data_IF_720792476551
#
_entry.id   IF_720792476551
#
_cell.length_a   1.000
_cell.length_b   1.000
_cell.length_c   1.000
_cell.angle_alpha   90.00
_cell.angle_beta   90.00
_cell.angle_gamma   90.00
#
_symmetry.space_group_name_H-M   'P 1'
#
loop_
_entity.id
_entity.type
_entity.pdbx_description
1 polymer ?
#
# COMPACT_ATOMS: atom_id res chain seq x y z
N UNK A 1 9.53 -9.15 -15.19
CA UNK A 1 8.56 -8.36 -14.42
C UNK A 1 9.33 -7.01 -13.92
N UNK A 2 9.46 -6.05 -14.81
CA UNK A 2 10.35 -4.65 -14.51
C UNK A 2 9.74 -4.13 -13.05
N UNK A 3 9.77 -3.73 -11.90
CA UNK A 3 9.36 -3.03 -10.69
C UNK A 3 9.52 -1.80 -10.26
N UNK A 4 8.79 -1.02 -9.96
CA UNK A 4 9.39 0.61 -8.88
C UNK A 4 9.18 0.54 -8.05
N UNK A 5 9.54 1.13 -7.03
CA UNK A 5 8.72 1.55 -5.74
C UNK A 5 9.11 3.28 -5.38
N UNK A 6 8.13 3.69 -5.37
CA UNK A 6 7.79 4.93 -5.01
C UNK A 6 7.83 5.44 -3.36
N UNK A 7 8.64 6.21 -3.14
CA UNK A 7 8.91 5.72 -0.99
C UNK A 7 9.93 4.52 -0.59
N UNK A 8 11.02 4.33 -1.52
CA UNK A 8 11.45 3.05 -0.79
C UNK A 8 12.46 3.21 0.26
N UNK A 9 12.86 4.42 0.97
CA UNK A 9 13.12 4.88 1.77
C UNK A 9 12.28 4.07 3.14
N UNK A 10 11.08 4.26 3.29
CA UNK A 10 10.16 4.27 4.45
C UNK A 10 10.20 2.47 4.84
N UNK A 11 9.60 2.70 5.91
CA UNK A 11 9.38 0.88 6.64
C UNK A 11 8.61 -0.12 5.47
N UNK A 12 7.87 0.66 4.69
CA UNK A 12 6.76 -0.35 4.18
C UNK A 12 7.53 -0.23 2.45
N UNK A 13 7.83 0.58 1.92
CA UNK A 13 8.59 0.50 0.93
C UNK A 13 9.95 -0.27 0.91
N UNK A 14 10.75 -0.59 2.30
CA UNK A 14 11.82 -1.47 2.22
C UNK A 14 11.38 -2.86 2.46
N UNK A 15 10.40 -3.05 3.39
CA UNK A 15 10.04 -4.55 3.27
C UNK A 15 9.26 -5.17 2.05
N UNK A 16 8.70 -4.32 1.44
CA UNK A 16 8.32 -4.39 0.14
C UNK A 16 9.38 -4.72 -1.00
N UNK A 17 10.46 -3.53 -0.85
CA UNK A 17 12.07 -4.70 -1.46
C UNK A 17 12.68 -5.80 -1.21
N UNK A 18 12.39 -5.70 0.10
CA UNK A 18 13.07 -7.48 0.94
C UNK A 18 12.06 -8.50 0.22
N UNK A 19 10.63 -8.14 0.02
CA UNK A 19 10.63 -9.33 -0.16
C UNK A 19 10.65 -9.41 -2.35
N UNK A 20 10.54 -8.31 -2.69
CA UNK A 20 10.80 -8.37 -4.05
C UNK A 20 12.12 -8.56 -4.78
N UNK A 21 13.35 -8.36 -4.02
CA UNK A 21 14.39 -8.86 -4.21
C UNK A 21 14.90 -10.67 -4.40
N UNK A 22 13.65 -11.48 -3.45
CA UNK A 22 13.52 -12.71 -3.85
C UNK A 22 13.33 -13.14 -4.52
N UNK A 23 12.20 -12.43 -5.19
CA UNK A 23 10.93 -12.94 -6.02
C UNK A 23 11.76 -13.19 -7.76
N UNK A 24 11.74 -14.40 -7.85
CA UNK A 24 12.46 -14.99 -9.07
C UNK A 24 11.55 -14.70 -10.27
N UNK A 25 10.80 -13.72 -10.63
CA UNK A 25 9.96 -13.26 -11.62
C UNK A 25 9.92 -11.55 -11.66
N UNK A 26 10.74 -11.52 -10.74
CA UNK A 26 10.79 -9.86 -10.44
C UNK A 26 11.95 -8.74 -10.39
N UNK A 27 11.95 -8.12 -11.18
CA UNK A 27 13.74 -7.16 -11.15
C UNK A 27 13.12 -5.61 -10.85
N UNK A 28 14.00 -5.83 -9.35
CA UNK A 28 13.34 -3.65 -9.23
C UNK A 28 14.69 -3.02 -9.99
N UNK A 29 13.37 -2.28 -10.82
CA UNK A 29 14.28 -1.44 -11.77
C UNK A 29 14.19 0.08 -11.22
N UNK A 30 14.05 0.40 -10.30
CA UNK A 30 13.87 2.06 -10.08
C UNK A 30 13.06 2.34 -8.85
N UNK A 31 13.95 2.65 -7.63
CA UNK A 31 13.77 3.13 -6.27
C UNK A 31 13.82 4.77 -6.33
N UNK A 32 12.87 5.19 -5.49
CA UNK A 32 12.40 6.62 -5.61
C UNK A 32 12.74 6.88 -4.17
N UNK A 33 12.98 8.35 -3.65
CA UNK A 33 13.10 8.72 -2.35
C UNK A 33 13.16 10.30 -2.71
N UNK A 34 12.48 11.46 -1.85
CA UNK A 34 12.72 12.79 -1.71
C UNK A 34 14.18 13.02 -1.14
N UNK A 35 14.42 12.47 -0.19
CA UNK A 35 15.53 12.90 1.24
C UNK A 35 16.81 11.99 0.78
N UNK A 36 16.89 11.14 -0.08
CA UNK A 36 18.47 9.73 0.21
C UNK A 36 18.91 9.93 -1.47
N UNK A 37 18.12 11.20 -2.46
CA UNK A 37 18.12 10.74 -4.19
C UNK A 37 20.21 10.74 -4.30
N UNK A 38 20.28 9.48 -4.69
CA UNK A 38 21.77 9.41 -5.19
C UNK A 38 22.45 8.96 -4.36
N UNK A 39 21.71 8.05 -3.10
CA UNK A 39 22.06 7.29 -2.22
C UNK A 39 21.91 6.14 -2.62
N UNK A 40 23.18 4.93 -1.86
CA UNK A 40 22.91 3.58 -2.38
C UNK A 40 21.91 3.28 -1.52
N UNK A 41 20.69 2.44 -1.94
CA UNK A 41 20.00 1.71 -1.24
C UNK A 41 19.92 0.90 0.22
N UNK A 42 20.94 0.28 0.01
CA UNK A 42 21.35 -0.97 0.98
C UNK A 42 22.09 0.16 2.49
N UNK A 43 21.95 1.80 1.86
CA UNK A 43 22.49 2.27 3.33
C UNK A 43 21.66 3.05 4.18
N UNK A 44 20.08 3.09 3.42
CA UNK A 44 19.07 3.86 3.98
C UNK A 44 18.58 2.42 4.40
N UNK A 45 18.25 0.97 3.66
CA UNK A 45 17.32 -0.51 3.72
C UNK A 45 18.92 -1.20 4.26
N UNK A 46 19.15 -1.25 5.40
CA UNK A 46 20.72 -2.62 5.60
C UNK A 46 20.38 -3.99 5.25
N UNK A 47 19.15 -4.03 5.30
CA UNK A 47 18.82 -5.75 5.11
C UNK A 47 18.58 -5.94 3.65
N UNK A 48 19.04 -4.85 2.51
CA UNK A 48 19.04 -5.05 1.42
C UNK A 48 20.69 -5.31 0.76
N UNK A 49 21.85 -5.38 1.86
CA UNK A 49 23.31 -5.15 1.36
C UNK A 49 23.55 -6.80 1.29
N UNK A 50 24.05 -6.14 -0.74
CA UNK A 50 24.57 -7.45 -1.48
C UNK A 50 23.38 -8.03 -1.89
N UNK A 51 21.91 -7.53 -2.25
CA UNK A 51 20.99 -8.16 -2.77
C UNK A 51 20.87 -6.94 -4.34
N UNK A 52 21.40 -5.79 -3.77
CA UNK A 52 21.06 -5.04 -4.96
C UNK A 52 22.07 -3.78 -5.05
N UNK A 53 22.12 -3.34 -5.78
CA UNK A 53 23.42 -2.03 -5.81
C UNK A 53 22.78 -0.49 -6.32
N UNK A 54 21.51 -0.66 -6.34
CA UNK A 54 20.51 0.43 -6.90
C UNK A 54 20.29 1.89 -6.07
N UNK A 55 20.52 2.69 -6.68
CA UNK A 55 20.96 4.58 -5.94
C UNK A 55 19.36 4.72 -6.05
N UNK A 56 18.90 5.66 -5.16
CA UNK A 56 17.58 6.42 -5.30
C UNK A 56 17.62 7.36 -5.83
N UNK A 57 16.38 7.59 -6.92
CA UNK A 57 16.14 8.68 -7.97
C UNK A 57 15.08 9.93 -7.10
N UNK A 58 14.97 10.80 -8.13
CA UNK A 58 14.20 11.39 -7.91
C UNK A 58 12.74 10.53 -8.62
N UNK A 59 11.78 11.01 -8.07
CA UNK A 59 10.32 10.52 -9.18
C UNK A 59 10.24 11.29 -9.90
N UNK A 60 10.02 10.64 -11.48
CA UNK A 60 10.32 10.92 -12.56
C UNK A 60 9.04 10.06 -13.12
N UNK A 61 8.31 9.74 -13.56
CA UNK A 61 7.11 9.43 -14.20
C UNK A 61 7.16 9.05 -15.54
N UNK A 62 7.77 9.45 -16.08
CA UNK A 62 8.27 8.97 -17.86
C UNK A 62 9.21 8.06 -17.65
N UNK A 63 10.44 8.42 -16.62
CA UNK A 63 11.46 7.03 -16.55
C UNK A 63 10.15 5.82 -15.69
N UNK A 64 9.87 6.00 -14.58
CA UNK A 64 8.59 4.77 -14.39
C UNK A 64 7.89 4.40 -15.05
N UNK A 65 7.38 4.85 -16.17
CA UNK A 65 6.76 4.08 -17.23
C UNK A 65 7.60 3.44 -18.23
N UNK A 66 8.93 3.98 -18.88
CA UNK A 66 9.73 3.46 -19.39
C UNK A 66 10.12 2.13 -19.01
N UNK A 67 10.55 2.26 -17.69
CA UNK A 67 11.58 1.05 -16.99
C UNK A 67 10.77 0.30 -16.55
N UNK A 68 9.34 0.35 -15.86
CA UNK A 68 8.60 -0.47 -15.31
C UNK A 68 7.38 -0.77 -15.87
N UNK A 69 6.88 -2.62 -15.36
CA UNK A 69 5.80 -2.82 -15.64
C UNK A 69 5.00 -2.95 -14.40
N UNK A 70 5.41 -2.66 -13.31
CA UNK A 70 4.50 -2.41 -12.33
C UNK A 70 5.03 -1.13 -11.05
N UNK A 71 4.42 -0.37 -10.73
CA UNK A 71 4.54 0.33 -9.21
C UNK A 71 4.32 0.42 -8.04
N UNK A 72 4.76 0.30 -7.24
CA UNK A 72 4.46 0.39 -5.75
C UNK A 72 4.40 1.55 -5.36
N UNK A 73 3.49 2.30 -4.61
CA UNK A 73 3.39 3.39 -3.73
C UNK A 73 3.41 3.25 -2.45
N UNK A 74 4.44 3.68 -1.69
CA UNK A 74 4.86 3.47 -0.69
C UNK A 74 4.98 4.83 0.21
N UNK A 75 4.12 5.64 -0.40
CA UNK A 75 4.39 7.07 0.45
C UNK A 75 3.54 7.56 1.22
N UNK A 76 3.53 8.44 2.65
CA UNK A 76 2.40 8.93 3.24
C UNK A 76 1.22 8.90 2.65
N UNK A 77 0.05 9.11 3.51
CA UNK A 77 -1.55 9.28 3.22
C UNK A 77 -1.71 10.42 2.48
N UNK A 78 -2.67 10.68 1.55
CA UNK A 78 -2.46 12.24 0.98
C UNK A 78 -1.57 12.25 -0.36
N UNK A 79 -0.37 11.45 -0.23
CA UNK A 79 0.84 11.90 -0.71
C UNK A 79 0.40 11.27 -2.56
N UNK A 80 -0.23 9.94 -2.19
CA UNK A 80 0.05 8.87 -3.11
C UNK A 80 -1.50 9.40 -4.42
N UNK A 81 -2.41 10.40 -4.31
CA UNK A 81 -2.90 11.12 -4.82
C UNK A 81 -2.76 10.90 -6.73
N UNK A 82 -2.01 12.18 -6.38
CA UNK A 82 -1.30 12.50 -7.65
C UNK A 82 -0.24 11.54 -8.17
N UNK A 83 0.94 11.02 -7.14
CA UNK A 83 1.43 10.10 -7.96
C UNK A 83 0.57 8.52 -8.70
N UNK A 84 -0.52 8.54 -8.17
CA UNK A 84 -1.09 7.42 -8.56
C UNK A 84 -2.01 7.42 -9.85
N UNK A 85 -3.25 8.65 -9.71
CA UNK A 85 -3.42 9.40 -11.08
C UNK A 85 -2.55 9.24 -12.06
N UNK A 86 -1.18 9.92 -11.82
CA UNK A 86 0.02 9.84 -13.18
C UNK A 86 0.46 8.89 -13.66
N UNK A 87 0.58 8.05 -12.95
CA UNK A 87 1.03 6.94 -13.28
C UNK A 87 -0.52 5.77 -14.04
N UNK A 88 -1.50 6.00 -12.95
CA UNK A 88 -2.67 5.29 -14.04
C UNK A 88 -3.37 5.90 -15.58
N UNK A 89 -3.20 7.58 -15.15
CA UNK A 89 -3.14 7.70 -16.67
C UNK A 89 -2.21 6.98 -17.62
N UNK A 90 -0.83 7.00 -17.40
CA UNK A 90 0.32 6.84 -18.49
C UNK A 90 0.28 5.56 -19.12
N UNK A 91 -1.15 4.38 -17.76
CA UNK A 91 -1.21 3.00 -18.45
C UNK A 91 -0.18 2.03 -17.54
N UNK A 92 0.55 2.06 -17.08
CA UNK A 92 0.88 1.65 -15.57
C UNK A 92 0.12 0.75 -14.56
N UNK A 93 0.26 -0.38 -14.09
CA UNK A 93 -0.21 -0.89 -13.33
C UNK A 93 0.70 -0.97 -11.50
N UNK A 94 -0.33 -0.13 -10.87
CA UNK A 94 -0.27 0.76 -9.55
C UNK A 94 -0.66 -0.45 -8.55
N UNK A 95 0.08 -0.55 -7.48
CA UNK A 95 -0.25 -1.31 -6.11
C UNK A 95 -0.49 0.09 -5.50
N UNK A 96 -1.04 0.32 -4.48
CA UNK A 96 -0.93 1.63 -3.73
C UNK A 96 -1.23 0.88 -2.21
N UNK A 97 0.04 1.25 -1.64
CA UNK A 97 0.64 0.67 0.13
C UNK A 97 -0.65 1.55 0.96
N UNK A 98 -0.47 3.22 0.24
CA UNK A 98 -1.29 4.51 1.11
C UNK A 98 -2.42 4.01 1.58
N UNK A 99 -3.47 5.03 1.70
CA UNK A 99 -4.77 5.27 2.43
C UNK A 99 -6.00 5.60 1.14
N UNK A 100 -5.13 6.36 0.15
CA UNK A 100 -5.78 7.19 -0.95
C UNK A 100 -6.71 6.33 -1.79
N UNK A 101 -6.68 5.42 -2.29
CA UNK A 101 -7.44 4.51 -2.92
C UNK A 101 -8.26 3.44 -2.31
N UNK A 102 -8.03 3.31 -0.78
CA UNK A 102 -8.67 2.22 -0.57
C UNK A 102 -10.88 1.78 -0.48
N UNK A 103 -11.06 3.55 -0.31
CA UNK A 103 -12.55 3.66 -0.75
C UNK A 103 -13.00 4.15 -1.91
N UNK A 104 -14.36 3.45 -2.22
CA UNK A 104 -14.79 3.58 -3.19
C UNK A 104 -15.63 4.80 -3.35
N UNK A 105 -16.09 5.53 -1.98
CA UNK A 105 -16.85 6.40 -2.44
C UNK A 105 -15.98 7.75 -1.64
N UNK A 106 -16.61 8.95 -1.81
CA UNK A 106 -15.90 10.24 -1.59
C UNK A 106 -16.69 10.73 -0.46
N UNK A 107 -17.32 10.54 0.36
CA UNK A 107 -17.70 10.76 1.17
C UNK A 107 -17.56 9.38 2.30
N UNK A 108 -17.19 8.51 1.97
CA UNK A 108 -16.14 7.89 2.90
C UNK A 108 -14.96 8.16 3.90
N UNK A 109 -13.95 9.40 2.52
CA UNK A 109 -12.98 9.74 2.84
C UNK A 109 -13.60 10.70 3.79
N UNK A 110 -14.26 12.05 3.59
CA UNK A 110 -14.55 12.68 4.23
C UNK A 110 -14.85 12.38 5.79
N UNK A 111 -15.87 10.72 6.01
CA UNK A 111 -15.72 10.76 7.17
C UNK A 111 -14.91 10.04 8.07
N UNK A 112 -14.18 8.98 7.36
CA UNK A 112 -13.27 8.06 7.94
C UNK A 112 -11.74 8.85 8.15
N UNK A 113 -11.35 9.65 7.26
CA UNK A 113 -9.80 9.99 6.81
C UNK A 113 -9.94 11.38 6.76
N UNK A 114 -11.31 12.68 7.48
CA UNK A 114 -11.15 13.95 7.26
C UNK A 114 -10.55 14.77 6.29
N UNK A 115 -10.84 14.18 4.90
CA UNK A 115 -10.36 14.97 4.17
C UNK A 115 -10.99 15.03 2.62
N UNK A 116 -11.37 15.81 1.97
CA UNK A 116 -12.40 15.35 0.54
C UNK A 116 -11.16 15.33 -0.33
N UNK A 117 -11.02 13.65 -1.05
CA UNK A 117 -10.50 13.09 -2.49
C UNK A 117 -10.12 14.20 -3.46
N UNK A 118 -9.24 14.24 -4.13
CA UNK A 118 -9.16 15.29 -4.67
C UNK A 118 -9.44 14.36 -6.12
N UNK A 119 -9.34 13.57 -6.52
CA UNK A 119 -10.06 12.54 -7.81
C UNK A 119 -10.70 11.49 -7.56
N UNK A 120 -12.04 11.55 -7.40
CA UNK A 120 -12.95 11.10 -6.45
C UNK A 120 -13.13 9.43 -7.73
N UNK A 121 -13.34 10.11 -9.42
CA UNK A 121 -13.38 9.25 -10.35
C UNK A 121 -12.69 8.19 -10.47
N UNK A 122 -11.26 7.71 -9.72
CA UNK A 122 -10.40 7.24 -9.52
C UNK A 122 -10.73 6.24 -8.53
N UNK A 123 -11.51 6.65 -7.33
CA UNK A 123 -12.21 5.38 -6.34
C UNK A 123 -12.39 4.41 -6.53
N UNK A 124 -13.44 3.88 -8.27
CA UNK A 124 -14.04 2.89 -8.37
C UNK A 124 -13.42 1.99 -9.26
N UNK A 125 -12.28 2.71 -9.37
CA UNK A 125 -11.37 1.89 -10.55
C UNK A 125 -10.12 0.97 -10.17
N UNK A 126 -10.37 1.77 -8.42
CA UNK A 126 -9.18 0.56 -7.43
C UNK A 126 -9.60 -0.87 -7.34
N UNK A 127 -9.02 -1.90 -7.29
CA UNK A 127 -8.97 -3.15 -6.54
C UNK A 127 -8.57 -3.42 -5.14
N UNK A 128 -9.59 -3.63 -4.47
CA UNK A 128 -8.82 -3.65 -2.93
C UNK A 128 -7.71 -4.84 -2.81
N UNK A 129 -6.57 -4.80 -2.44
CA UNK A 129 -5.68 -5.92 -2.67
C UNK A 129 -5.55 -6.68 -1.41
N UNK A 130 -6.40 -7.51 -1.49
CA UNK A 130 -6.26 -8.67 -0.78
C UNK A 130 -6.59 -9.69 -1.48
N UNK A 131 -5.49 -10.52 -1.76
CA UNK A 131 -5.46 -11.82 -2.60
C UNK A 131 -6.66 -13.05 -2.45
N UNK A 132 -6.81 -13.34 -1.05
CA UNK A 132 -7.23 -14.08 -0.37
C UNK A 132 -8.57 -14.05 -0.88
N UNK A 133 -9.14 -13.09 -1.05
CA UNK A 133 -10.60 -12.32 -1.91
C UNK A 133 -10.65 -11.91 -2.82
N UNK A 134 -10.03 -11.63 -3.50
CA UNK A 134 -10.13 -10.44 -5.18
C UNK A 134 -8.72 -11.16 -5.77
N UNK A 135 -8.53 -12.05 -5.64
CA UNK A 135 -7.48 -12.97 -6.58
C UNK A 135 -7.75 -12.08 -8.41
N UNK A 136 -8.55 -13.17 -8.65
CA UNK A 136 -9.09 -13.03 -10.27
C UNK A 136 -9.81 -11.44 -10.79
N UNK A 137 -9.72 -10.52 -9.69
CA UNK A 137 -10.13 -9.17 -10.15
C UNK A 137 -8.67 -8.44 -9.83
N UNK A 138 -7.98 -8.70 -8.81
CA UNK A 138 -6.29 -8.19 -8.73
C UNK A 138 -5.37 -8.30 -10.23
N UNK A 139 -5.86 -9.48 -10.66
CA UNK A 139 -4.92 -9.79 -11.86
C UNK A 139 -5.01 -9.00 -13.15
N UNK A 140 -6.79 -8.79 -12.95
CA UNK A 140 -6.94 -7.52 -14.63
C UNK A 140 -6.71 -6.14 -14.00
N UNK A 141 -6.68 -6.06 -12.68
CA UNK A 141 -6.80 -4.61 -12.21
C UNK A 141 -5.14 -3.60 -12.62
N UNK A 142 -5.80 -2.90 -13.15
CA UNK A 142 -4.66 -1.54 -13.50
C UNK A 142 -4.36 -0.76 -11.93
N UNK A 143 -5.42 -0.80 -11.53
CA UNK A 143 -4.59 0.22 -9.94
C UNK A 143 -5.26 -0.74 -8.76
N UNK A 144 -4.50 -1.04 -7.77
CA UNK A 144 -4.67 -1.90 -6.79
C UNK A 144 -4.62 -1.54 -5.60
N UNK A 145 -5.34 -1.17 -4.47
CA UNK A 145 -4.83 -0.01 -3.43
C UNK A 145 -4.89 -1.51 -2.28
N UNK A 146 -4.01 -1.20 -1.19
CA UNK A 146 -3.48 -2.26 -0.12
C UNK A 146 -4.53 -1.86 0.90
N UNK A 147 -5.23 -2.61 2.15
CA UNK A 147 -5.81 -2.37 3.27
C UNK A 147 -4.17 -2.11 4.30
N UNK A 148 -4.98 -1.06 5.42
CA UNK A 148 -4.23 -1.35 6.39
C UNK A 148 -3.51 -2.54 7.47
N UNK A 149 -2.91 -2.39 7.71
CA UNK A 149 -2.23 -3.96 8.67
C UNK A 149 -3.68 -4.25 9.65
N UNK A 150 -4.00 -3.73 10.48
CA UNK A 150 -5.50 -3.83 11.36
C UNK A 150 -6.23 -4.33 10.72
N UNK A 151 -6.67 -3.25 9.33
CA UNK A 151 -7.77 -4.19 8.48
C UNK A 151 -7.55 -5.20 7.96
N UNK A 152 -6.62 -5.78 7.32
CA UNK A 152 -6.55 -6.72 6.57
C UNK A 152 -6.22 -8.03 7.54
N UNK A 153 -5.36 -8.01 8.70
CA UNK A 153 -5.03 -9.05 9.74
C UNK A 153 -6.45 -9.55 10.34
N UNK A 154 -7.71 -8.78 10.56
CA UNK A 154 -9.06 -8.58 11.37
C UNK A 154 -10.07 -9.46 9.93
N UNK A 155 -9.87 -8.77 8.96
CA UNK A 155 -10.91 -9.68 7.71
C UNK A 155 -9.86 -11.18 7.48
N UNK A 156 -8.78 -11.18 6.74
CA UNK A 156 -8.30 -12.58 6.81
C UNK A 156 -8.07 -13.64 8.32
N UNK A 157 -9.08 -13.24 9.51
CA UNK A 157 -8.84 -13.78 10.39
C UNK A 157 -10.91 -14.22 10.34
N UNK A 158 -11.61 -13.49 10.27
CA UNK A 158 -12.65 -13.81 10.04
C UNK A 158 -13.83 -14.25 8.84
N UNK A 159 -13.04 -13.94 7.60
CA UNK A 159 -13.85 -14.05 6.64
C UNK A 159 -14.27 -16.03 6.39
N UNK A 160 -12.76 -16.43 6.64
CA UNK A 160 -13.21 -18.00 6.53
C UNK A 160 -14.48 -18.28 7.43
N UNK A 161 -14.62 -17.34 8.80
CA UNK A 161 -15.37 -17.87 10.05
C UNK A 161 -17.20 -17.22 9.16
N UNK A 162 -17.01 -16.38 8.65
CA UNK A 162 -18.03 -15.28 8.16
C UNK A 162 -18.57 -16.42 6.86
N UNK A 163 -17.82 -16.81 5.87
CA UNK A 163 -18.20 -17.29 5.15
C UNK A 163 -18.67 -18.78 5.07
N UNK A 164 -18.44 -19.41 6.30
CA UNK A 164 -18.50 -20.47 6.94
C UNK A 164 -19.56 -20.96 7.31
N UNK A 165 -20.37 -19.93 8.07
CA UNK A 165 -21.42 -19.24 9.01
C UNK A 165 -21.24 -20.06 10.45
N UNK A 166 -19.78 -19.76 10.75
CA UNK A 166 -19.25 -20.25 12.07
C UNK A 166 -19.64 -19.10 13.44
N UNK A 167 -19.85 -18.14 13.00
CA UNK A 167 -20.00 -17.24 13.91
C UNK A 167 -20.84 -16.03 13.48
N UNK A 168 -21.20 -15.60 14.91
CA UNK A 168 -22.94 -14.43 14.50
C UNK A 168 -22.12 -13.17 14.20
N UNK A 169 -22.53 -12.38 13.23
CA UNK A 169 -21.48 -11.15 12.98
C UNK A 169 -22.44 -9.83 12.92
N UNK A 170 -23.04 -10.15 14.31
CA UNK A 170 -23.74 -9.03 15.00
C UNK A 170 -23.31 -8.35 15.76
N UNK A 171 -22.34 -9.11 16.49
CA UNK A 171 -21.67 -8.72 17.51
C UNK A 171 -20.12 -9.37 17.73
N UNK A 172 -19.09 -8.65 16.39
CA UNK A 172 -17.91 -8.92 17.02
C UNK A 172 -17.39 -7.74 17.47
N UNK A 173 -16.17 -8.35 18.04
CA UNK A 173 -15.17 -7.68 18.87
C UNK A 173 -14.00 -7.29 17.94
N UNK A 174 -13.18 -6.74 17.53
CA UNK A 174 -11.46 -6.96 17.05
C UNK A 174 -10.71 -6.03 18.22
N UNK A 175 -9.64 -6.78 19.23
CA UNK A 175 -8.77 -6.27 19.92
C UNK A 175 -7.21 -6.08 18.95
N UNK A 176 -7.01 -5.36 18.52
CA UNK A 176 -5.98 -4.95 17.78
C UNK A 176 -4.97 -4.58 18.31
N UNK A 177 -4.05 -4.99 18.27
CA UNK A 177 -2.53 -4.70 18.94
C UNK A 177 -1.82 -4.29 17.56
N UNK A 178 -0.80 -2.92 17.72
CA UNK A 178 0.04 -2.55 16.77
C UNK A 178 1.51 -2.29 17.57
N UNK A 179 2.75 -2.32 16.96
CA UNK A 179 4.31 -1.96 17.53
C UNK A 179 3.85 -0.47 17.01
N UNK A 180 5.32 0.11 17.36
CA UNK A 180 5.39 1.65 16.90
C UNK A 180 6.38 1.75 15.75
N UNK A 181 6.55 0.47 15.02
CA UNK A 181 6.78 0.41 13.91
C UNK A 181 5.67 1.07 12.82
N UNK A 182 4.42 0.50 13.29
CA UNK A 182 3.20 0.58 12.50
C UNK A 182 3.09 2.09 12.06
N UNK A 183 3.32 3.41 12.95
CA UNK A 183 3.33 4.78 12.81
C UNK A 183 4.61 5.32 11.42
N UNK A 184 5.20 4.29 11.09
CA UNK A 184 6.28 4.75 10.09
C UNK A 184 7.33 5.10 10.42
N UNK A 185 8.68 5.52 9.82
CA UNK A 185 9.76 6.05 10.12
C UNK A 185 9.93 7.70 10.53
N UNK A 186 9.51 8.05 10.16
CA UNK A 186 9.07 9.70 10.98
C UNK A 186 8.34 9.78 11.66
N UNK A 187 7.90 9.18 12.13
CA UNK A 187 6.96 9.10 13.30
C UNK A 187 7.80 9.19 14.77
N UNK A 188 8.12 10.17 15.55
CA UNK A 188 8.39 10.74 16.71
C UNK A 188 7.29 10.17 17.55
N UNK A 189 7.63 9.15 18.44
CA UNK A 189 7.42 8.72 19.43
C UNK A 189 5.51 8.31 20.01
N UNK A 190 4.94 8.40 19.41
CA UNK A 190 3.06 7.68 19.81
C UNK A 190 2.91 6.48 19.39
N UNK A 191 3.02 5.18 20.11
CA UNK A 191 2.33 4.32 19.92
C UNK A 191 0.94 4.30 19.50
N UNK A 192 0.15 4.04 18.52
CA UNK A 192 -1.75 4.68 18.35
C UNK A 192 -1.99 2.74 18.92
N UNK A 193 -2.93 2.83 19.72
CA UNK A 193 -3.03 2.25 20.46
C UNK A 193 -5.04 1.99 19.40
N UNK A 194 -5.20 1.61 19.15
CA UNK A 194 -6.82 1.58 18.32
C UNK A 194 -7.48 0.20 19.36
N UNK A 195 -8.07 0.27 20.13
CA UNK A 195 -8.52 -0.83 20.71
C UNK A 195 -10.36 -1.34 20.08
N UNK A 196 -11.32 -0.68 19.31
CA UNK A 196 -12.38 -1.09 18.48
C UNK A 196 -12.17 -1.03 17.25
N UNK A 197 -12.64 -1.64 16.65
CA UNK A 197 -13.43 -1.97 15.27
C UNK A 197 -14.26 -2.43 15.24
N UNK A 198 -14.86 -1.79 14.67
CA UNK A 198 -16.98 -2.30 14.71
C UNK A 198 -17.12 -2.82 13.24
N UNK A 199 -17.81 -3.55 12.97
CA UNK A 199 -18.09 -4.47 11.66
C UNK A 199 -18.13 -3.97 10.35
N UNK A 200 -19.34 -2.87 10.39
CA UNK A 200 -19.16 -1.75 9.41
C UNK A 200 -17.59 -1.28 9.14
N UNK A 201 -16.91 -1.20 9.89
CA UNK A 201 -15.89 -0.29 9.43
C UNK A 201 -14.67 -1.75 8.54
N UNK A 202 -14.94 -2.43 8.86
CA UNK A 202 -14.29 -3.69 8.44
C UNK A 202 -15.06 -3.84 6.92
N UNK A 203 -15.84 -4.03 6.94
CA UNK A 203 -16.61 -3.83 5.52
C UNK A 203 -16.64 -2.84 4.53
N UNK A 204 -16.59 -1.70 4.69
CA UNK A 204 -15.72 -0.73 4.20
C UNK A 204 -14.53 -0.22 2.87
N UNK A 205 -13.66 -1.13 4.05
CA UNK A 205 -12.25 -1.35 3.89
C UNK A 205 -11.90 -2.14 2.46
#
# INVERSE_FOLDING_TARGET
MKVGVVGASGYVGGETLRLLVNHPEVEISMVTSRQHVGEYLHRIQPSLKGFTDLTFSELDYDKLTDQCDVVFTAVPHGTATEIVKALYDRGIKVIDLSADYRLHQQEAYDKWYGWEHPHPDYLPKSVFGVPELHREEIKKAQLVSCPGCMAVTSMLALAPLIKNDIIDTEHIIVDSKIGSSGAGSGSGTAPVSYTHLTLPTILLV
#
